data_IF_011242542859
#
_entry.id   IF_011242542859
#
_cell.length_a   1.000
_cell.length_b   1.000
_cell.length_c   1.000
_cell.angle_alpha   90.00
_cell.angle_beta   90.00
_cell.angle_gamma   90.00
#
_symmetry.space_group_name_H-M   'P 1'
#
loop_
_entity.id
_entity.type
_entity.pdbx_description
1 polymer ?
#
# COMPACT_ATOMS: atom_id res chain seq x y z
N UNK A 1 25.14 31.78 52.44
CA UNK A 1 25.99 30.76 51.20
C UNK A 1 24.73 29.77 50.93
N UNK A 2 23.59 30.17 49.76
CA UNK A 2 22.97 28.93 49.26
C UNK A 2 23.82 28.35 47.69
N UNK A 3 23.89 26.61 47.60
CA UNK A 3 24.46 26.55 46.27
C UNK A 3 23.03 25.66 45.73
N UNK A 4 22.89 26.54 44.74
CA UNK A 4 21.98 26.00 43.55
C UNK A 4 22.66 25.11 42.42
N UNK A 5 22.24 23.57 42.74
CA UNK A 5 22.38 22.64 41.89
C UNK A 5 21.70 22.82 40.69
N UNK A 6 22.61 22.96 39.56
CA UNK A 6 22.10 22.99 38.26
C UNK A 6 22.18 21.77 37.55
N UNK A 7 20.50 20.75 37.81
CA UNK A 7 20.38 19.53 37.11
C UNK A 7 20.16 20.10 35.37
N UNK A 8 21.42 19.14 34.57
CA UNK A 8 22.04 19.69 33.46
C UNK A 8 21.46 18.36 33.08
N UNK A 9 20.03 18.56 32.17
CA UNK A 9 19.49 17.81 31.25
C UNK A 9 20.06 17.24 30.20
N UNK A 10 20.64 16.09 29.97
CA UNK A 10 21.19 15.65 28.58
C UNK A 10 20.16 15.10 28.00
N UNK A 11 20.12 16.10 26.95
CA UNK A 11 19.29 15.28 25.65
C UNK A 11 20.20 14.54 24.74
N UNK A 12 19.75 13.29 25.04
CA UNK A 12 20.13 12.46 24.10
C UNK A 12 19.49 12.77 22.75
N UNK A 13 20.43 13.21 21.69
CA UNK A 13 19.87 13.47 20.30
C UNK A 13 20.27 11.94 19.49
N UNK A 14 19.26 10.67 19.55
CA UNK A 14 19.41 9.56 18.67
C UNK A 14 19.23 10.31 17.41
N UNK A 15 20.51 9.46 16.38
CA UNK A 15 20.10 9.59 15.42
C UNK A 15 19.23 8.60 14.95
N UNK A 16 18.31 9.25 13.85
CA UNK A 16 17.00 8.34 13.07
C UNK A 16 18.03 8.17 12.10
N UNK A 17 18.48 6.69 11.73
CA UNK A 17 19.18 6.33 10.86
C UNK A 17 17.98 5.40 9.97
N UNK A 18 17.67 6.45 8.40
CA UNK A 18 16.93 6.06 7.96
C UNK A 18 17.56 5.54 6.57
N UNK A 19 17.44 3.63 7.02
CA UNK A 19 18.05 2.72 6.30
C UNK A 19 17.41 3.04 5.15
N UNK A 20 18.02 2.94 3.92
CA UNK A 20 17.73 2.97 2.23
C UNK A 20 15.64 1.97 2.39
N UNK A 21 14.90 3.06 1.56
CA UNK A 21 13.40 2.01 1.84
C UNK A 21 13.42 0.67 1.68
N UNK A 22 12.57 -0.03 2.41
CA UNK A 22 12.86 -1.52 2.32
C UNK A 22 11.55 -1.21 1.32
N UNK A 23 11.85 -1.94 -0.13
CA UNK A 23 10.86 -2.57 -0.94
C UNK A 23 10.36 -3.56 -1.06
N UNK A 24 9.28 -4.35 -1.47
CA UNK A 24 9.01 -5.60 -1.97
C UNK A 24 7.82 -5.23 -2.99
N UNK A 25 8.56 -6.13 -3.63
CA UNK A 25 7.48 -6.31 -4.55
C UNK A 25 6.91 -8.05 -4.47
N UNK A 26 4.92 -7.62 -5.00
CA UNK A 26 4.44 -8.50 -4.98
C UNK A 26 3.77 -8.60 -6.28
N UNK A 27 3.39 -10.15 -7.22
CA UNK A 27 2.88 -10.16 -8.24
C UNK A 27 1.73 -11.04 -8.28
N UNK A 28 0.70 -10.80 -9.07
CA UNK A 28 -0.37 -11.92 -8.95
C UNK A 28 -1.51 -11.32 -10.22
N UNK A 29 -2.67 -11.51 -9.59
CA UNK A 29 -4.00 -10.82 -10.96
C UNK A 29 -5.16 -10.14 -10.40
N UNK A 30 -5.16 -9.50 -11.23
CA UNK A 30 -6.83 -8.82 -10.81
C UNK A 30 -7.87 -9.21 -11.59
N UNK A 31 -9.26 -9.42 -10.97
CA UNK A 31 -10.10 -9.43 -11.63
C UNK A 31 -11.36 -8.28 -11.82
N UNK A 32 -11.72 -7.84 -12.24
CA UNK A 32 -12.56 -7.06 -12.97
C UNK A 32 -14.24 -7.15 -12.98
N UNK A 33 -15.06 -7.75 -12.02
CA UNK A 33 -16.74 -8.58 -12.21
C UNK A 33 -17.20 -7.54 -13.30
N UNK A 34 -17.48 -6.37 -12.76
CA UNK A 34 -18.58 -5.38 -13.53
C UNK A 34 -18.14 -5.50 -15.06
N UNK A 35 -17.03 -5.59 -15.59
CA UNK A 35 -16.23 -5.33 -17.00
C UNK A 35 -15.97 -7.08 -16.95
N UNK A 36 -15.85 -8.08 -16.67
CA UNK A 36 -15.67 -9.16 -17.02
C UNK A 36 -14.48 -9.33 -17.44
N UNK A 37 -13.18 -8.30 -17.02
CA UNK A 37 -11.79 -8.53 -17.33
C UNK A 37 -11.04 -9.26 -16.21
N UNK A 38 -9.93 -9.53 -16.59
CA UNK A 38 -8.77 -9.50 -15.87
C UNK A 38 -7.43 -9.22 -16.24
N UNK A 39 -6.49 -9.77 -15.58
CA UNK A 39 -5.26 -9.54 -16.21
C UNK A 39 -3.99 -9.94 -14.81
N UNK A 40 -2.72 -10.19 -15.64
CA UNK A 40 -1.19 -9.84 -14.41
C UNK A 40 -1.17 -8.69 -13.88
N UNK A 41 -0.55 -8.62 -12.66
CA UNK A 41 -0.39 -7.40 -11.98
C UNK A 41 0.78 -7.23 -11.10
N UNK A 42 1.37 -6.58 -11.39
CA UNK A 42 2.87 -6.35 -10.12
C UNK A 42 2.18 -5.44 -9.26
N UNK A 43 2.61 -5.16 -8.29
CA UNK A 43 2.60 -4.42 -7.11
C UNK A 43 3.91 -4.26 -6.46
N UNK A 44 4.36 -2.57 -6.41
CA UNK A 44 5.59 -2.42 -5.79
C UNK A 44 5.06 -2.06 -4.35
N UNK A 45 5.20 -2.52 -3.13
CA UNK A 45 5.69 -1.53 -1.96
C UNK A 45 6.75 -1.09 -1.29
N UNK A 46 6.67 0.40 -0.95
CA UNK A 46 7.90 1.19 -0.54
C UNK A 46 7.33 1.28 1.32
N UNK A 47 8.33 0.93 1.63
CA UNK A 47 8.22 1.40 3.37
C UNK A 47 8.10 2.53 3.82
N UNK A 48 7.09 3.34 4.32
CA UNK A 48 7.21 4.47 4.86
C UNK A 48 6.77 4.58 6.51
N UNK A 49 6.99 4.00 7.04
CA UNK A 49 7.03 3.59 7.90
C UNK A 49 6.67 2.41 9.41
N UNK A 50 6.17 1.81 10.20
CA UNK A 50 5.94 0.59 10.32
C UNK A 50 4.39 -0.06 10.30
N UNK A 51 4.53 -0.54 8.88
CA UNK A 51 3.11 -0.98 8.38
C UNK A 51 2.89 -0.53 7.54
N UNK A 52 3.28 0.77 7.26
CA UNK A 52 2.72 1.66 5.92
C UNK A 52 3.81 1.91 4.94
N UNK A 53 3.06 1.54 3.72
CA UNK A 53 3.67 1.81 2.45
C UNK A 53 3.24 3.11 1.43
N UNK A 54 3.81 2.88 0.73
CA UNK A 54 3.83 3.70 -0.79
C UNK A 54 3.74 2.64 -1.89
N UNK A 55 2.74 2.16 -2.55
CA UNK A 55 2.33 1.55 -3.45
C UNK A 55 2.00 1.89 -4.70
N UNK A 56 2.56 1.26 -5.73
CA UNK A 56 2.29 1.08 -7.05
C UNK A 56 1.97 0.19 -7.84
N UNK A 57 0.92 -0.27 -8.50
CA UNK A 57 0.46 -0.90 -9.43
C UNK A 57 0.40 -1.10 -10.77
N UNK A 58 1.31 -2.54 -11.29
CA UNK A 58 1.59 -2.09 -13.24
C UNK A 58 0.59 -2.89 -13.87
N UNK A 59 -0.06 -2.87 -14.35
CA UNK A 59 -0.97 -3.72 -15.45
C UNK A 59 -1.34 -3.44 -16.48
N UNK A 60 -1.22 -4.28 -17.43
CA UNK A 60 -2.26 -4.10 -18.75
C UNK A 60 -3.81 -4.14 -18.59
N UNK A 61 -4.23 -3.28 -19.24
CA UNK A 61 -5.63 -3.46 -19.52
C UNK A 61 -5.97 -2.56 -21.11
N UNK A 62 -6.79 -3.93 -21.27
CA UNK A 62 -7.03 -3.69 -22.43
C UNK A 62 -5.67 -3.36 -23.97
N UNK A 63 -5.10 -3.80 -23.26
CA UNK A 63 -3.81 -3.60 -24.49
C UNK A 63 -2.75 -2.44 -24.49
N UNK A 64 -3.43 -1.58 -23.17
CA UNK A 64 -2.28 -0.77 -22.32
C UNK A 64 -1.91 -0.70 -21.09
N UNK A 65 -0.59 -0.05 -20.90
CA UNK A 65 -0.11 -0.32 -19.78
C UNK A 65 -0.71 0.59 -18.68
N UNK A 66 -0.70 0.70 -17.58
CA UNK A 66 -1.43 1.38 -16.51
C UNK A 66 -0.45 1.32 -15.14
N UNK A 67 -0.10 2.34 -14.93
CA UNK A 67 0.09 2.71 -13.54
C UNK A 67 -0.57 3.38 -11.98
N UNK A 68 -1.17 2.61 -11.38
CA UNK A 68 -2.08 3.66 -10.16
C UNK A 68 -1.05 3.62 -8.74
N UNK A 69 -1.28 4.67 -8.34
CA UNK A 69 -0.18 4.61 -7.46
C UNK A 69 -0.85 5.19 -6.15
N UNK A 70 -0.43 4.86 -4.62
CA UNK A 70 -0.93 5.50 -3.88
C UNK A 70 -0.31 5.49 -2.26
N UNK A 71 -1.38 5.14 -1.00
CA UNK A 71 -0.82 4.39 -0.18
C UNK A 71 -1.35 3.13 0.72
N UNK A 72 -0.83 2.09 1.27
CA UNK A 72 -1.64 1.32 2.28
C UNK A 72 -0.96 0.69 3.66
N UNK A 73 -1.66 0.32 4.30
CA UNK A 73 -1.63 -0.13 5.54
C UNK A 73 -1.78 -1.62 5.78
N UNK A 74 -0.50 -1.54 6.92
CA UNK A 74 -1.02 -3.23 7.16
C UNK A 74 0.38 -4.41 6.79
N UNK A 75 0.28 -5.67 6.72
CA UNK A 75 1.27 -6.60 6.96
C UNK A 75 1.33 -6.92 5.14
N UNK A 76 2.65 -7.19 4.82
CA UNK A 76 2.83 -8.13 3.64
C UNK A 76 3.26 -9.51 3.57
N UNK A 77 3.16 -10.10 5.20
CA UNK A 77 3.48 -11.35 5.66
C UNK A 77 2.64 -11.74 6.38
N UNK A 78 1.58 -11.60 7.01
CA UNK A 78 0.24 -12.02 7.79
C UNK A 78 -0.34 -11.26 8.42
N UNK A 79 -1.47 -11.47 8.36
CA UNK A 79 -2.67 -9.70 9.35
C UNK A 79 -3.39 -9.56 7.79
N UNK A 80 -3.80 -8.09 7.92
CA UNK A 80 -5.13 -7.29 7.23
C UNK A 80 -4.09 -6.53 6.46
N UNK A 81 -4.18 -6.50 5.39
CA UNK A 81 -3.70 -5.36 4.03
C UNK A 81 -4.84 -4.29 3.66
N UNK A 82 -4.71 -3.00 3.61
CA UNK A 82 -5.65 -2.53 2.94
C UNK A 82 -5.00 -1.39 2.30
N UNK A 83 -5.32 -0.72 1.18
CA UNK A 83 -4.98 0.84 0.35
C UNK A 83 -5.80 1.40 0.20
N UNK A 84 -5.22 2.43 -0.62
CA UNK A 84 -6.25 3.54 -1.43
C UNK A 84 -4.91 3.75 -2.79
N UNK A 85 -5.36 3.92 -4.25
CA UNK A 85 -4.88 4.68 -5.26
C UNK A 85 -5.58 4.83 -6.02
N UNK A 86 -4.43 5.40 -7.16
CA UNK A 86 -5.13 6.49 -8.01
C UNK A 86 -4.71 6.36 -9.29
N UNK A 87 -5.33 6.63 -10.42
CA UNK A 87 -5.39 6.68 -11.51
C UNK A 87 -4.35 7.99 -11.65
N UNK A 88 -3.56 8.39 -12.51
CA UNK A 88 -2.56 9.46 -12.70
C UNK A 88 -3.37 9.98 -13.57
N UNK A 89 -3.96 9.64 -14.27
CA UNK A 89 -4.96 10.59 -15.64
C UNK A 89 -6.31 10.54 -15.61
N UNK A 90 -6.88 9.49 -14.44
CA UNK A 90 -8.47 9.50 -14.86
C UNK A 90 -9.28 9.98 -13.52
N UNK A 91 -8.47 10.83 -12.48
CA UNK A 91 -9.30 11.09 -10.89
C UNK A 91 -10.19 10.17 -10.29
N UNK A 92 -10.06 8.98 -10.69
CA UNK A 92 -10.59 7.89 -9.95
C UNK A 92 -9.36 7.12 -8.59
N UNK A 93 -9.99 7.29 -7.95
CA UNK A 93 -9.66 6.64 -6.79
C UNK A 93 -10.22 4.59 -6.19
N UNK A 94 -9.23 3.88 -6.44
CA UNK A 94 -9.43 2.70 -5.96
C UNK A 94 -9.27 2.14 -4.98
N UNK A 95 -9.99 1.33 -3.95
CA UNK A 95 -9.71 0.56 -2.47
C UNK A 95 -8.90 -0.59 -2.59
N UNK A 96 -8.51 -1.06 -2.14
CA UNK A 96 -8.18 -2.46 -2.17
C UNK A 96 -7.92 -3.06 -0.47
N UNK A 97 -8.66 -4.21 -0.54
CA UNK A 97 -9.11 -4.50 0.89
C UNK A 97 -8.42 -6.11 0.97
N UNK A 98 -7.99 -6.87 1.51
CA UNK A 98 -8.05 -8.43 2.31
C UNK A 98 -7.30 -9.05 3.26
N UNK A 99 -6.54 -9.92 2.95
CA UNK A 99 -6.06 -10.42 4.04
C UNK A 99 -4.99 -11.43 3.37
N UNK A 100 -3.45 -11.07 3.83
CA UNK A 100 -2.26 -11.75 3.90
C UNK A 100 -2.41 -13.02 4.18
N UNK A 101 -1.43 -13.74 4.29
CA UNK A 101 -1.41 -15.27 4.76
C UNK A 101 -0.07 -15.80 4.23
N UNK A 102 0.86 -15.88 4.89
CA UNK A 102 2.06 -16.35 4.41
C UNK A 102 2.66 -15.80 3.15
N UNK A 103 2.71 -14.66 3.34
CA UNK A 103 2.93 -13.70 1.74
C UNK A 103 2.06 -13.73 0.55
N UNK A 104 0.87 -14.29 0.77
CA UNK A 104 -0.08 -14.20 -0.24
C UNK A 104 -1.28 -13.20 0.20
N UNK A 105 -1.99 -12.45 -0.42
CA UNK A 105 -2.65 -11.49 -0.31
C UNK A 105 -3.70 -11.79 -1.39
N UNK A 106 -5.04 -12.00 -0.49
CA UNK A 106 -6.48 -12.39 -1.07
C UNK A 106 -7.13 -11.21 -0.69
N UNK A 107 -7.89 -10.63 -1.34
CA UNK A 107 -8.95 -9.32 -0.70
C UNK A 107 -9.45 -8.79 -2.31
N UNK A 108 -10.41 -7.90 -2.12
CA UNK A 108 -11.35 -7.26 -3.06
C UNK A 108 -10.46 -5.42 -3.43
N UNK A 109 -11.19 -5.65 -4.70
CA UNK A 109 -10.89 -4.09 -4.87
C UNK A 109 -12.22 -3.21 -5.33
N UNK A 110 -12.50 -2.01 -4.92
CA UNK A 110 -13.59 -1.11 -4.97
C UNK A 110 -13.05 0.09 -5.61
N UNK A 111 -14.04 1.13 -6.89
CA UNK A 111 -14.10 2.16 -7.51
C UNK A 111 -14.82 3.08 -6.48
N UNK A 112 -14.34 4.18 -5.90
CA UNK A 112 -14.87 5.46 -5.32
C UNK A 112 -15.73 6.59 -6.47
N UNK A 113 -16.52 6.75 -6.65
CA UNK A 113 -17.64 7.27 -7.43
C UNK A 113 -18.83 7.81 -6.71
N UNK A 114 -18.50 9.56 -6.81
CA UNK A 114 -19.55 10.28 -6.00
C UNK A 114 -19.42 10.44 -4.28
N UNK A 115 -18.49 9.29 -3.79
CA UNK A 115 -17.90 9.43 -2.35
C UNK A 115 -18.24 7.93 -2.02
N UNK A 116 -18.93 6.94 -2.79
CA UNK A 116 -19.65 5.66 -2.26
C UNK A 116 -18.34 5.13 -3.41
N UNK A 117 -18.37 4.15 -2.13
CA UNK A 117 -17.34 2.71 -2.35
C UNK A 117 -18.62 1.56 -3.12
N UNK A 118 -17.73 1.33 -4.41
CA UNK A 118 -18.52 -0.08 -5.46
C UNK A 118 -17.38 -1.26 -4.90
N UNK A 119 -17.51 -2.04 -4.97
CA UNK A 119 -16.64 -3.47 -5.19
C UNK A 119 -16.78 -3.41 -6.41
N UNK A 120 -15.80 -3.97 -6.71
CA UNK A 120 -15.66 -3.84 -8.66
C UNK A 120 -14.94 -5.20 -8.82
N UNK A 121 -13.91 -6.03 -7.85
CA UNK A 121 -13.91 -7.55 -7.93
C UNK A 121 -12.92 -7.22 -7.00
N UNK A 122 -11.65 -8.88 -7.11
CA UNK A 122 -11.00 -9.28 -6.46
C UNK A 122 -9.54 -8.95 -6.86
N UNK A 123 -8.55 -9.02 -6.09
CA UNK A 123 -7.24 -8.87 -6.10
C UNK A 123 -6.08 -10.28 -5.37
N UNK A 124 -5.58 -11.00 -6.13
CA UNK A 124 -4.60 -12.03 -6.03
C UNK A 124 -3.31 -11.54 -5.62
N UNK A 125 -2.18 -11.49 -4.97
CA UNK A 125 -0.94 -11.44 -4.32
C UNK A 125 0.21 -12.15 -4.30
N UNK A 126 1.33 -12.59 -4.52
CA UNK A 126 2.42 -13.52 -4.48
C UNK A 126 3.41 -12.64 -3.79
N UNK A 127 4.09 -12.87 -2.84
CA UNK A 127 5.44 -12.11 -2.81
C UNK A 127 6.63 -13.58 -2.44
#
# INVERSE_FOLDING_TARGET
MRRSTVLLALLLVMPVVHGAPDTQTLTGEFFWSGRGASGELEAVFTSTGEQTWDVSFHFEFRGRPHVYTGTAEGSLSQGELRGKVKNENKGRTFLFSGTVKDGKFQGTHAETEGGREQSTGTLTLNG
#
